data_IF_067947029585
#
_entry.id   IF_067947029585
#
_cell.length_a   1.000
_cell.length_b   1.000
_cell.length_c   1.000
_cell.angle_alpha   90.00
_cell.angle_beta   90.00
_cell.angle_gamma   90.00
#
_symmetry.space_group_name_H-M   'P 1'
#
loop_
_entity.id
_entity.type
_entity.pdbx_description
1 polymer ?
#
# COMPACT_ATOMS: atom_id res chain seq x y z
N UNK A 1 -0.53 -11.38 -16.03
CA UNK A 1 -1.30 -10.81 -14.87
C UNK A 1 -2.42 -12.24 -14.25
N UNK A 2 -2.41 -12.26 -13.19
CA UNK A 2 -3.54 -13.30 -12.84
C UNK A 2 -5.09 -13.70 -13.27
N UNK A 3 -5.49 -13.35 -14.52
CA UNK A 3 -6.40 -13.28 -15.07
C UNK A 3 -7.70 -13.97 -14.33
N UNK A 4 -7.67 -12.98 -13.18
CA UNK A 4 -9.08 -12.89 -12.20
C UNK A 4 -9.59 -11.65 -12.56
N UNK A 5 -11.09 -11.66 -12.79
CA UNK A 5 -11.83 -10.66 -12.11
C UNK A 5 -11.88 -10.00 -10.87
N UNK A 6 -12.06 -8.80 -11.10
CA UNK A 6 -12.10 -8.41 -9.60
C UNK A 6 -13.10 -8.69 -8.30
N UNK A 7 -14.11 -9.06 -8.62
CA UNK A 7 -14.65 -10.29 -7.70
C UNK A 7 -14.59 -11.35 -7.00
N UNK A 8 -13.62 -11.78 -8.40
CA UNK A 8 -12.78 -13.20 -7.97
C UNK A 8 -11.94 -13.24 -7.34
N UNK A 9 -10.89 -12.18 -7.70
CA UNK A 9 -9.48 -11.70 -6.68
C UNK A 9 -10.27 -11.35 -5.08
N UNK A 10 -11.11 -10.67 -4.75
CA UNK A 10 -11.99 -9.87 -3.44
C UNK A 10 -12.48 -11.45 -2.83
N UNK A 11 -12.96 -12.00 -3.71
CA UNK A 11 -13.18 -12.93 -2.46
C UNK A 11 -12.19 -14.33 -2.45
N UNK A 12 -11.27 -14.40 -2.98
CA UNK A 12 -9.96 -14.74 -2.86
C UNK A 12 -9.39 -14.35 -1.46
N UNK A 13 -9.16 -13.11 -1.40
CA UNK A 13 -8.79 -11.86 -0.55
C UNK A 13 -9.66 -12.04 0.41
N UNK A 14 -10.95 -12.82 0.62
CA UNK A 14 -11.59 -12.80 1.62
C UNK A 14 -12.05 -11.34 2.06
N UNK A 15 -12.48 -10.00 1.26
CA UNK A 15 -12.59 -8.74 1.23
C UNK A 15 -13.76 -8.79 0.56
N UNK A 16 -14.67 -7.71 0.93
CA UNK A 16 -15.64 -7.13 0.03
C UNK A 16 -15.28 -6.68 -1.19
N UNK A 17 -15.72 -6.36 -2.65
CA UNK A 17 -15.72 -6.00 -3.71
C UNK A 17 -14.81 -4.79 -3.69
N UNK A 18 -16.02 -3.96 -3.19
CA UNK A 18 -15.49 -2.05 -2.73
C UNK A 18 -14.47 -2.33 -1.97
N UNK A 19 -14.04 -2.92 -1.02
CA UNK A 19 -12.98 -2.68 -0.33
C UNK A 19 -11.64 -2.79 -1.43
N UNK A 20 -11.43 -4.23 -2.43
CA UNK A 20 -10.69 -4.01 -3.51
C UNK A 20 -10.31 -3.24 -4.32
N UNK A 21 -12.23 -2.65 -4.54
CA UNK A 21 -12.31 -1.76 -5.57
C UNK A 21 -11.57 -0.25 -5.15
N UNK A 22 -11.47 -0.02 -3.65
CA UNK A 22 -11.05 1.50 -3.53
C UNK A 22 -9.55 1.16 -3.12
N UNK A 23 -9.29 0.04 -2.89
CA UNK A 23 -7.90 0.24 -3.19
C UNK A 23 -7.29 0.06 -5.17
N UNK A 24 -7.70 -0.63 -5.24
CA UNK A 24 -7.30 -0.13 -6.85
C UNK A 24 -8.20 1.14 -7.51
N UNK A 25 -8.79 1.54 -7.08
CA UNK A 25 -8.82 2.92 -7.09
C UNK A 25 -8.24 3.96 -6.76
N UNK A 26 -6.50 4.05 -5.98
CA UNK A 26 -5.95 4.25 -4.81
C UNK A 26 -6.42 5.37 -4.03
N UNK A 27 -7.41 4.71 -3.76
CA UNK A 27 -8.21 5.81 -2.43
C UNK A 27 -8.28 5.24 -1.09
N UNK A 28 -7.53 3.97 -1.14
CA UNK A 28 -6.94 3.32 0.28
C UNK A 28 -5.75 2.58 -0.12
N UNK A 29 -4.55 3.25 1.43
CA UNK A 29 -3.74 2.08 0.57
C UNK A 29 -3.32 0.85 1.12
N UNK A 30 -2.46 -0.01 1.33
CA UNK A 30 -2.37 -1.41 1.88
C UNK A 30 -1.85 -1.10 3.58
N UNK A 31 -2.73 -1.20 4.01
CA UNK A 31 -3.19 -2.02 5.51
C UNK A 31 -2.16 -3.36 5.28
N UNK A 32 -1.05 -3.77 6.63
CA UNK A 32 -0.65 -4.70 6.95
C UNK A 32 -1.92 -6.16 7.00
N UNK A 33 -2.75 -6.19 7.05
CA UNK A 33 -4.09 -6.98 6.69
C UNK A 33 -4.36 -7.32 5.06
N UNK A 34 -4.19 -6.02 4.54
CA UNK A 34 -3.96 -6.33 3.14
C UNK A 34 -2.90 -6.96 2.38
N UNK A 35 -2.12 -6.06 3.14
CA UNK A 35 -0.45 -6.46 2.18
C UNK A 35 -0.25 -8.00 2.18
N UNK A 36 -1.31 -8.64 3.60
CA UNK A 36 -0.81 -10.07 3.63
C UNK A 36 -2.06 -11.25 2.61
N UNK A 37 -3.06 -10.37 2.51
CA UNK A 37 -4.31 -11.22 1.64
C UNK A 37 -3.61 -10.90 0.74
N UNK A 38 -2.99 -10.05 -0.43
CA UNK A 38 -2.59 -9.50 -1.21
C UNK A 38 -1.38 -10.68 -1.52
N UNK A 39 -0.62 -10.62 -1.07
CA UNK A 39 0.43 -11.62 -0.88
C UNK A 39 0.48 -12.90 -0.92
N UNK A 40 -0.83 -13.35 -0.20
CA UNK A 40 -1.44 -15.00 0.20
C UNK A 40 -2.06 -14.97 -1.68
N UNK A 41 -2.43 -14.58 -2.06
CA UNK A 41 -3.26 -14.25 -3.43
C UNK A 41 -2.21 -14.87 -4.45
N UNK A 42 -0.85 -13.88 -4.65
CA UNK A 42 -0.05 -13.31 -5.60
C UNK A 42 0.94 -14.46 -5.11
N UNK A 43 1.49 -15.29 -4.69
CA UNK A 43 2.59 -15.75 -4.30
C UNK A 43 3.72 -14.95 -3.51
N UNK A 44 3.92 -13.60 -3.29
CA UNK A 44 5.25 -13.33 -3.23
C UNK A 44 4.98 -12.13 -1.38
N UNK A 45 4.11 -12.63 -0.68
CA UNK A 45 4.61 -12.42 0.92
C UNK A 45 3.97 -11.39 0.93
N UNK A 46 3.92 -10.56 2.14
CA UNK A 46 3.13 -9.23 2.40
C UNK A 46 4.19 -7.96 2.17
N UNK A 47 5.39 -8.05 2.66
CA UNK A 47 6.92 -7.60 3.18
C UNK A 47 6.76 -6.41 1.44
N UNK A 48 6.43 -7.17 -0.19
CA UNK A 48 6.55 -6.30 -1.62
C UNK A 48 5.49 -5.24 -1.31
N UNK A 49 4.22 -5.89 -0.85
CA UNK A 49 3.23 -4.60 -0.84
C UNK A 49 3.39 -3.46 0.57
N UNK A 50 3.63 -3.70 1.67
CA UNK A 50 3.91 -3.05 2.30
C UNK A 50 5.49 -1.80 2.00
N UNK A 51 6.29 -2.47 1.44
CA UNK A 51 7.40 -1.58 0.78
C UNK A 51 6.58 -0.56 0.13
N UNK A 52 6.24 -1.28 -1.04
CA UNK A 52 5.83 -0.05 -1.93
C UNK A 52 4.53 0.88 -1.49
N UNK A 53 3.73 0.69 -0.64
CA UNK A 53 3.02 1.47 0.36
C UNK A 53 4.03 2.15 1.01
N UNK A 54 4.73 2.37 1.56
CA UNK A 54 5.96 3.03 2.37
C UNK A 54 6.39 3.57 1.55
N UNK A 55 7.26 3.46 0.34
CA UNK A 55 7.91 3.98 -0.82
C UNK A 55 6.81 5.05 -1.44
N UNK A 56 5.64 4.90 -0.98
CA UNK A 56 4.60 5.91 -1.86
C UNK A 56 4.14 6.81 -0.89
N UNK A 57 4.04 6.38 0.47
CA UNK A 57 3.64 7.56 1.68
C UNK A 57 4.90 7.86 1.73
N UNK A 58 6.40 7.83 1.84
CA UNK A 58 7.02 8.37 2.23
C UNK A 58 7.34 9.71 0.91
N UNK A 59 6.92 9.01 -0.36
CA UNK A 59 7.41 10.24 -1.21
C UNK A 59 6.70 11.56 -1.06
N UNK A 60 5.34 11.49 -0.86
CA UNK A 60 4.30 11.78 -0.79
C UNK A 60 4.27 13.00 0.52
N UNK A 61 4.64 12.52 1.67
CA UNK A 61 5.18 12.92 3.02
C UNK A 61 6.79 14.12 2.69
N UNK A 62 7.42 13.61 1.98
CA UNK A 62 8.63 14.15 1.36
C UNK A 62 8.23 15.80 0.78
N UNK A 63 7.21 15.51 -0.13
CA UNK A 63 6.75 16.75 -0.59
C UNK A 63 6.21 17.20 -0.38
N UNK A 64 4.94 17.21 0.60
CA UNK A 64 4.33 17.88 1.51
C UNK A 64 4.67 18.36 2.71
N UNK A 65 5.86 18.06 3.09
CA UNK A 65 7.08 18.60 4.71
C UNK A 65 8.27 19.34 3.98
N UNK A 66 8.38 19.74 2.49
CA UNK A 66 9.38 19.88 1.96
C UNK A 66 10.31 21.10 2.74
N UNK A 67 9.30 22.20 2.99
CA UNK A 67 9.87 23.34 3.82
C UNK A 67 9.82 22.61 5.43
N UNK A 68 9.17 22.42 6.14
CA UNK A 68 9.73 22.05 7.52
C UNK A 68 11.10 20.86 7.30
N UNK A 69 10.87 19.83 6.70
CA UNK A 69 12.07 19.30 6.77
C UNK A 69 13.11 20.00 6.23
N UNK A 70 13.55 21.24 5.69
CA UNK A 70 14.31 21.75 5.17
C UNK A 70 14.53 22.75 6.83
N UNK A 71 13.79 23.07 7.26
CA UNK A 71 13.98 23.62 9.01
C UNK A 71 14.79 22.74 9.42
N UNK A 72 14.58 21.90 9.71
CA UNK A 72 14.84 20.37 10.75
C UNK A 72 16.64 20.63 10.76
N UNK A 73 16.75 21.07 12.37
CA UNK A 73 18.26 21.54 12.25
C UNK A 73 18.80 20.09 12.53
N UNK A 74 19.54 19.28 11.92
CA UNK A 74 20.16 17.75 12.50
C UNK A 74 20.92 17.90 13.95
N UNK A 75 20.44 17.39 14.39
CA UNK A 75 21.46 16.75 15.92
C UNK A 75 22.69 16.06 15.51
N UNK A 76 23.85 16.67 16.23
CA UNK A 76 24.93 15.62 15.88
C UNK A 76 24.58 14.52 16.69
N UNK A 77 25.26 13.11 16.21
CA UNK A 77 25.52 11.93 16.76
C UNK A 77 26.53 12.11 17.94
#
# INVERSE_FOLDING_TARGET
ALGLSVTAAARRMRVSRQTLHDLLAERKGFTPEMALRAGALAGNGATLWLRMQQDFDLWHAERALADELRAIRKSAA
#
